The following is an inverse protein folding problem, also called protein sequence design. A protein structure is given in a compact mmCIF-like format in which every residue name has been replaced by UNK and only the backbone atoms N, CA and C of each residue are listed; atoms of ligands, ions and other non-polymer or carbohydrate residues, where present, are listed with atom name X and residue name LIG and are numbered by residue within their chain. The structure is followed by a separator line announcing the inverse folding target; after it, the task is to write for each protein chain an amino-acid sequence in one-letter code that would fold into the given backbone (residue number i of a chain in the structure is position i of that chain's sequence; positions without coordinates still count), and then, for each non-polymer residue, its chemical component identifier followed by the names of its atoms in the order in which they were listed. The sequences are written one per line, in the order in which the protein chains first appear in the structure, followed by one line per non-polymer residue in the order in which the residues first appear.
data_IF_190385266640
#
_entry.id   IF_190385266640
#
_cell.length_a   1.000
_cell.length_b   1.000
_cell.length_c   1.000
_cell.angle_alpha   90.00
_cell.angle_beta   90.00
_cell.angle_gamma   90.00
#
_symmetry.space_group_name_H-M   'P 1'
#
loop_
_entity.id
_entity.type
_entity.pdbx_description
1 polymer ?
#
# COMPACT_ATOMS: atom_id res chain seq x y z
N UNK A 1 -4.51 14.43 -10.79
CA UNK A 1 -3.45 13.76 -10.78
C UNK A 1 -3.73 12.54 -9.61
N UNK A 2 -2.43 11.59 -10.29
CA UNK A 2 -2.90 10.54 -9.72
C UNK A 2 -2.22 10.04 -8.22
N UNK A 3 -3.18 9.38 -7.39
CA UNK A 3 -2.08 9.46 -6.24
C UNK A 3 -2.42 8.06 -5.55
N UNK A 4 -0.93 7.20 -5.64
CA UNK A 4 -1.31 6.11 -5.06
C UNK A 4 -0.53 5.98 -3.27
N UNK A 5 -1.38 5.87 -1.95
CA UNK A 5 -0.63 5.50 -1.17
C UNK A 5 -0.23 3.97 -0.66
N UNK A 6 1.22 4.05 -0.36
CA UNK A 6 1.68 2.86 0.00
C UNK A 6 2.01 2.23 1.52
N UNK A 7 1.21 1.20 1.76
CA UNK A 7 1.59 0.41 3.15
C UNK A 7 1.98 -0.80 3.17
N UNK A 8 2.84 -1.35 3.88
CA UNK A 8 3.43 -2.66 3.37
C UNK A 8 4.06 -2.76 5.62
N UNK A 9 4.23 -4.59 5.18
CA UNK A 9 4.99 -5.08 6.43
C UNK A 9 6.67 -5.77 5.60
N UNK A 10 6.89 -5.06 4.51
CA UNK A 10 7.91 -5.65 3.83
C UNK A 10 9.22 -4.69 4.42
N UNK A 11 9.22 -3.60 5.21
CA UNK A 11 10.60 -2.82 5.51
C UNK A 11 11.25 -2.23 4.68
N UNK A 12 12.46 -1.74 5.11
CA UNK A 12 12.91 -1.09 4.04
C UNK A 12 14.25 -1.35 4.19
N UNK A 13 14.85 -2.73 4.13
CA UNK A 13 16.02 -3.37 4.49
C UNK A 13 16.66 -3.59 3.33
N UNK A 14 15.35 -4.07 2.74
CA UNK A 14 15.99 -5.09 1.02
C UNK A 14 14.96 -3.91 0.09
N UNK A 15 15.00 -4.61 -1.37
CA UNK A 15 14.84 -3.46 -2.89
C UNK A 15 13.22 -3.86 -3.18
N UNK A 16 12.41 -4.57 -1.74
CA UNK A 16 10.85 -5.31 -2.41
C UNK A 16 10.05 -3.70 -2.73
N UNK A 17 10.40 -3.02 -1.67
CA UNK A 17 9.25 -1.64 -2.02
C UNK A 17 9.65 -0.94 -2.88
N UNK A 18 10.91 -0.40 -3.58
CA UNK A 18 11.34 -0.15 -4.84
C UNK A 18 10.75 -0.72 -5.82
N UNK A 19 10.72 -2.52 -5.92
CA UNK A 19 10.44 -3.21 -7.16
C UNK A 19 8.87 -2.61 -7.67
N UNK A 20 7.94 -2.64 -6.18
CA UNK A 20 6.61 -2.29 -6.10
C UNK A 20 6.10 -0.73 -6.95
N UNK A 21 7.02 0.54 -6.23
CA UNK A 21 7.21 1.40 -6.93
C UNK A 21 7.79 1.09 -8.85
N UNK A 22 8.48 0.72 -9.16
CA UNK A 22 9.07 0.40 -10.30
C UNK A 22 7.41 -0.24 -11.05
N UNK A 23 7.14 -1.11 -11.09
CA UNK A 23 5.74 -1.51 -11.29
C UNK A 23 4.69 -0.62 -11.17
N UNK A 24 4.27 -0.11 -10.17
CA UNK A 24 3.48 1.15 -10.31
C UNK A 24 4.22 2.44 -11.35
N UNK A 25 4.83 2.95 -11.36
CA UNK A 25 5.01 4.07 -12.57
C UNK A 25 5.51 3.15 -13.92
N UNK A 26 5.99 1.86 -13.84
CA UNK A 26 5.62 2.10 -15.45
C UNK A 26 3.86 1.00 -15.86
N UNK A 27 3.33 1.25 -14.62
CA UNK A 27 1.83 0.95 -15.29
C UNK A 27 0.49 2.51 -15.31
N UNK A 28 1.26 3.14 -14.78
CA UNK A 28 0.56 4.67 -14.53
C UNK A 28 1.33 5.57 -14.61
N UNK A 29 1.56 6.61 -16.32
CA UNK A 29 2.30 7.25 -16.05
C UNK A 29 1.70 8.72 -15.57
N UNK A 30 3.00 10.13 -14.59
CA UNK A 30 2.93 10.73 -13.70
C UNK A 30 1.80 10.18 -12.07
N UNK A 31 1.59 9.26 -11.75
CA UNK A 31 0.94 8.53 -10.46
C UNK A 31 2.56 9.15 -9.29
N UNK A 32 1.70 9.92 -8.79
CA UNK A 32 2.85 10.41 -7.22
C UNK A 32 2.42 9.04 -5.95
N UNK A 33 3.58 8.40 -5.59
CA UNK A 33 3.71 7.22 -4.77
C UNK A 33 4.04 8.00 -3.21
N UNK A 34 3.11 7.83 -2.38
CA UNK A 34 3.35 8.43 -1.11
C UNK A 34 3.10 7.38 0.08
N UNK A 35 4.33 6.90 0.63
CA UNK A 35 4.69 5.65 1.53
C UNK A 35 3.50 6.15 3.09
N UNK A 36 2.65 5.28 2.92
CA UNK A 36 2.57 5.72 4.70
C UNK A 36 3.37 5.04 5.72
N UNK A 37 3.90 4.15 5.32
CA UNK A 37 4.62 3.00 6.58
C UNK A 37 5.23 2.02 5.61
N UNK A 38 6.15 1.40 5.68
CA UNK A 38 6.91 0.02 5.24
C UNK A 38 7.11 -0.86 7.04
N UNK A 39 7.35 -0.29 8.07
CA UNK A 39 7.58 -0.84 9.16
C UNK A 39 6.34 -0.99 10.06
N UNK A 40 5.14 -2.10 9.06
CA UNK A 40 4.04 -2.53 10.00
C UNK A 40 4.70 -3.94 10.38
N UNK A 41 4.62 -4.63 11.85
CA UNK A 41 5.62 -5.51 12.10
C UNK A 41 5.17 -7.09 11.13
N UNK A 42 5.87 -7.93 10.77
CA UNK A 42 5.54 -8.84 9.77
C UNK A 42 4.15 -9.63 10.31
N UNK A 43 3.24 -9.77 9.22
CA UNK A 43 1.91 -9.93 9.74
C UNK A 43 0.89 -9.73 10.53
N UNK A 44 1.24 -8.88 11.11
CA UNK A 44 0.12 -7.83 11.99
C UNK A 44 -0.98 -7.26 11.07
N UNK A 45 -1.84 -7.98 10.91
CA UNK A 45 -2.86 -7.72 10.46
C UNK A 45 -3.76 -6.22 11.14
N UNK A 46 -3.79 -6.37 12.64
CA UNK A 46 -4.23 -5.61 12.86
C UNK A 46 -3.53 -3.93 13.36
N UNK A 47 -2.37 -4.02 13.28
CA UNK A 47 -1.70 -2.55 12.88
C UNK A 47 -1.63 -1.94 11.91
N UNK A 48 -1.66 -3.26 10.75
CA UNK A 48 -1.73 -2.21 9.51
C UNK A 48 -2.96 -1.90 9.34
N UNK A 49 -4.43 -2.65 9.57
CA UNK A 49 -5.36 -2.09 9.74
C UNK A 49 -5.96 -0.78 10.64
N UNK A 50 -5.22 -0.59 12.05
CA UNK A 50 -5.23 0.79 12.41
C UNK A 50 -4.48 1.81 11.63
N UNK A 51 -3.35 1.61 11.48
CA UNK A 51 -2.30 2.38 10.61
C UNK A 51 -2.69 3.10 9.24
N UNK A 52 -3.79 2.29 8.02
CA UNK A 52 -4.56 2.81 7.42
C UNK A 52 -5.27 3.29 7.18
N UNK A 53 -6.35 2.95 8.52
CA UNK A 53 -7.95 3.72 8.97
C UNK A 53 -7.35 5.38 9.41
N UNK A 54 -6.70 5.17 10.48
CA UNK A 54 -5.86 6.79 11.32
C UNK A 54 -5.03 7.35 9.75
N UNK A 55 -4.63 6.83 8.77
CA UNK A 55 -4.24 8.01 7.47
C UNK A 55 -5.35 8.34 6.37
N UNK A 56 -6.65 7.78 6.52
CA UNK A 56 -7.53 8.14 5.82
C UNK A 56 -7.99 9.27 5.52
N UNK A 57 -8.42 9.82 6.30
CA UNK A 57 -8.50 11.08 6.77
C UNK A 57 -7.73 12.41 6.47
N UNK A 58 -6.51 12.18 5.85
CA UNK A 58 -5.44 13.27 5.69
C UNK A 58 -5.15 12.96 4.37
N UNK A 59 -5.64 11.79 3.63
CA UNK A 59 -5.55 11.97 2.13
C UNK A 59 -6.43 12.15 0.99
N UNK A 60 -6.05 13.15 0.45
CA UNK A 60 -6.93 13.68 -0.82
C UNK A 60 -7.86 12.55 -1.53
N UNK A 61 -9.61 13.48 -2.00
CA UNK A 61 -10.29 12.29 -2.26
C UNK A 61 -9.79 11.77 -3.16
N UNK A 62 -10.33 10.38 -3.73
CA UNK A 62 -9.62 9.72 -5.34
C UNK A 62 -8.12 9.06 -4.65
N UNK A 63 -8.02 9.25 -3.97
CA UNK A 63 -6.63 8.42 -3.53
C UNK A 63 -6.32 7.03 -3.65
N UNK A 64 -5.67 6.11 -4.19
CA UNK A 64 -5.81 4.53 -4.12
C UNK A 64 -4.91 3.96 -3.05
N UNK A 65 -5.49 3.82 -2.38
CA UNK A 65 -4.54 3.03 -1.15
C UNK A 65 -4.36 1.26 -1.60
N UNK A 66 -3.03 1.14 -1.11
CA UNK A 66 -1.59 -0.15 -1.33
C UNK A 66 -2.10 -0.40 0.03
N UNK A 67 -2.25 -1.38 0.71
CA UNK A 67 -2.42 -2.06 1.80
C UNK A 67 -1.78 -3.69 1.49
N UNK A 68 -0.76 -3.91 2.04
CA UNK A 68 0.01 -4.97 1.90
C UNK A 68 0.53 -5.93 3.45
N UNK A 69 -0.10 -6.21 3.89
CA UNK A 69 0.38 -7.11 4.86
C UNK A 69 -0.28 -8.48 4.93
N UNK A 70 0.83 -9.53 4.35
CA UNK A 70 0.67 -10.29 4.07
C UNK A 70 1.77 -11.67 3.25
N UNK A 71 1.72 -12.83 4.42
CA UNK A 71 2.90 -13.66 4.40
C UNK A 71 2.66 -14.54 3.46
N UNK A 72 1.75 -14.17 2.28
CA UNK A 72 1.29 -15.47 1.65
C UNK A 72 1.32 -14.65 -0.06
N UNK A 73 2.59 -13.22 0.03
CA UNK A 73 1.98 -12.94 -1.23
C UNK A 73 2.76 -13.48 -2.36
N UNK A 74 2.10 -13.05 -3.86
CA UNK A 74 2.67 -13.98 -5.07
C UNK A 74 2.08 -16.02 -4.59
N UNK A 75 1.36 -15.95 -3.84
CA UNK A 75 0.07 -17.54 -3.16
C UNK A 75 -0.83 -17.31 -4.33
N UNK A 76 -1.35 -17.98 -4.03
CA UNK A 76 -3.08 -18.57 -5.05
C UNK A 76 -3.79 -17.50 -4.34
N UNK A 77 -3.69 -16.89 -3.08
CA UNK A 77 -4.79 -15.78 -2.37
C UNK A 77 -4.47 -14.92 -3.58
N UNK A 78 -5.77 -14.52 -4.08
CA UNK A 78 -6.25 -12.82 -4.69
C UNK A 78 -6.67 -11.94 -3.89
N UNK A 79 -5.47 -10.71 -4.57
CA UNK A 79 -5.88 -9.51 -3.60
C UNK A 79 -7.51 -9.07 -3.98
N UNK A 80 -7.81 -7.64 -2.86
CA UNK A 80 -9.22 -7.44 -2.78
C UNK A 80 -8.77 -6.04 -3.24
N UNK A 81 -10.17 -5.57 -4.03
CA UNK A 81 -10.21 -4.07 -4.30
C UNK A 81 -11.63 -3.47 -3.71
N UNK A 82 -11.26 -2.47 -3.14
CA UNK A 82 -12.88 -1.86 -2.53
C UNK A 82 -12.76 -0.31 -2.86
N UNK A 83 -14.09 0.00 -3.24
CA UNK A 83 -14.13 1.20 -3.72
C UNK A 83 -15.56 1.21 -2.48
N UNK A 84 -14.90 2.19 -1.16
CA UNK A 84 -15.47 3.20 -0.56
C UNK A 84 -15.71 4.61 -0.93
N UNK A 85 -17.11 4.93 -0.41
CA UNK A 85 -17.25 6.87 -0.63
C UNK A 85 -17.20 7.47 0.75
N UNK A 86 -15.61 7.37 0.36
CA UNK A 86 -14.80 8.50 1.74
C UNK A 86 -14.87 9.44 1.01
#
# INVERSE_FOLDING_TARGET
MALLCFLSDFGLADTYVAQVKGVVHGLVDGVTVVDATHAIEPGDLVGGALALESLLPHMPPGTVHLAVVDPGVGGPRRPIAVAAAG
#
